data_IF_709453199682
#
_entry.id   IF_709453199682
#
_cell.length_a   1.000
_cell.length_b   1.000
_cell.length_c   1.000
_cell.angle_alpha   90.00
_cell.angle_beta   90.00
_cell.angle_gamma   90.00
#
_symmetry.space_group_name_H-M   'P 1'
#
loop_
_entity.id
_entity.type
_entity.pdbx_description
1 polymer ?
#
# COMPACT_ATOMS: atom_id res chain seq x y z
N UNK A 1 6.13 28.47 -49.37
CA UNK A 1 6.05 28.73 -48.56
C UNK A 1 5.59 27.71 -47.74
N UNK A 2 3.96 27.95 -47.40
CA UNK A 2 3.40 27.14 -46.67
C UNK A 2 3.16 25.46 -46.38
N UNK A 3 3.91 25.15 -47.71
CA UNK A 3 4.19 23.41 -48.23
C UNK A 3 4.76 23.11 -47.27
N UNK A 4 6.46 23.99 -46.86
CA UNK A 4 7.39 23.36 -46.16
C UNK A 4 7.08 24.00 -44.44
N UNK A 5 6.69 24.38 -43.86
CA UNK A 5 5.34 25.02 -42.70
C UNK A 5 4.82 23.43 -42.31
N UNK A 6 4.25 23.16 -43.43
CA UNK A 6 3.36 22.67 -43.05
C UNK A 6 3.70 20.50 -42.85
N UNK A 7 5.01 20.44 -43.75
CA UNK A 7 5.91 19.33 -43.13
C UNK A 7 6.85 19.37 -42.10
N UNK A 8 7.36 20.64 -42.16
CA UNK A 8 7.80 20.75 -40.65
C UNK A 8 7.01 20.37 -38.97
N UNK A 9 5.94 21.22 -39.41
CA UNK A 9 4.97 21.02 -38.32
C UNK A 9 4.32 19.67 -37.84
N UNK A 10 3.95 18.57 -38.97
CA UNK A 10 3.45 17.39 -39.01
C UNK A 10 4.94 16.68 -38.61
N UNK A 11 6.12 16.59 -39.11
CA UNK A 11 7.05 15.89 -38.08
C UNK A 11 7.40 16.16 -37.02
N UNK A 12 7.24 17.56 -36.37
CA UNK A 12 7.37 17.73 -35.08
C UNK A 12 6.30 17.27 -34.28
N UNK A 13 5.20 16.93 -34.56
CA UNK A 13 3.64 16.34 -34.07
C UNK A 13 3.70 14.72 -33.90
N UNK A 14 4.81 14.44 -34.88
CA UNK A 14 4.94 13.01 -34.95
C UNK A 14 5.93 12.57 -34.19
N UNK A 15 6.87 13.36 -34.06
CA UNK A 15 8.47 13.25 -32.98
C UNK A 15 7.47 13.89 -31.38
N UNK A 16 6.66 14.46 -31.11
CA UNK A 16 6.08 14.95 -29.63
C UNK A 16 4.86 13.38 -29.39
N UNK A 17 4.45 12.79 -30.70
CA UNK A 17 3.55 11.87 -30.55
C UNK A 17 4.37 10.88 -30.15
N UNK A 18 5.60 10.08 -30.60
CA UNK A 18 6.31 8.89 -30.59
C UNK A 18 6.58 9.10 -29.15
N UNK A 19 7.66 10.50 -28.51
CA UNK A 19 7.95 10.58 -27.14
C UNK A 19 7.04 10.68 -26.13
N UNK A 20 5.47 11.17 -26.04
CA UNK A 20 4.50 11.05 -25.11
C UNK A 20 4.32 9.50 -25.45
N UNK A 21 3.80 8.72 -26.60
CA UNK A 21 3.66 6.72 -26.12
C UNK A 21 5.23 6.71 -25.97
N UNK A 22 5.85 6.35 -25.75
CA UNK A 22 7.17 6.06 -25.12
C UNK A 22 7.29 6.44 -23.94
N UNK A 23 7.17 7.53 -23.31
CA UNK A 23 7.14 8.15 -21.99
C UNK A 23 6.32 7.01 -21.08
N UNK A 24 4.80 7.05 -21.97
CA UNK A 24 3.38 6.37 -21.14
C UNK A 24 4.47 4.93 -21.67
N UNK A 25 4.31 4.24 -22.33
CA UNK A 25 4.97 2.78 -22.43
C UNK A 25 6.14 2.72 -21.10
N UNK A 26 7.13 3.76 -21.02
CA UNK A 26 8.03 3.37 -20.18
C UNK A 26 7.18 3.52 -18.82
N UNK A 27 6.31 4.52 -18.14
CA UNK A 27 5.37 4.40 -17.09
C UNK A 27 4.74 3.07 -17.19
N UNK A 28 4.15 2.62 -17.55
CA UNK A 28 3.36 1.59 -17.35
C UNK A 28 4.29 -0.07 -17.49
N UNK A 29 5.46 -0.32 -18.13
CA UNK A 29 6.43 -1.35 -17.96
C UNK A 29 6.79 -0.84 -16.34
N UNK A 30 7.74 0.45 -16.02
CA UNK A 30 7.73 0.52 -14.54
C UNK A 30 6.86 0.42 -13.58
N UNK A 31 5.59 0.76 -13.81
CA UNK A 31 4.68 0.17 -12.46
C UNK A 31 4.77 -0.99 -12.77
N UNK A 32 4.36 -2.27 -13.59
CA UNK A 32 4.25 -3.46 -14.23
C UNK A 32 5.53 -3.96 -13.08
N UNK A 33 6.50 -3.74 -13.12
CA UNK A 33 7.97 -4.32 -12.58
C UNK A 33 8.10 -3.82 -11.00
N UNK A 34 7.52 -2.57 -10.69
CA UNK A 34 6.95 -2.35 -9.18
C UNK A 34 5.76 -3.26 -9.09
N UNK A 35 4.99 -3.61 -9.84
CA UNK A 35 4.10 -4.51 -8.95
C UNK A 35 4.42 -6.30 -8.94
N UNK A 36 5.12 -6.28 -9.88
CA UNK A 36 5.51 -7.74 -9.92
C UNK A 36 6.76 -8.11 -8.72
N UNK A 37 7.47 -6.93 -8.84
CA UNK A 37 8.21 -7.11 -7.29
C UNK A 37 7.78 -6.97 -6.05
N UNK A 38 6.43 -6.37 -5.97
CA UNK A 38 5.76 -6.60 -4.67
C UNK A 38 5.25 -7.59 -4.32
N UNK A 39 4.84 -8.18 -5.76
CA UNK A 39 3.84 -9.99 -5.79
C UNK A 39 5.28 -10.66 -5.13
N UNK A 40 6.18 -10.71 -5.60
CA UNK A 40 7.56 -11.47 -5.42
C UNK A 40 8.11 -11.76 -4.38
N UNK A 41 7.95 -10.34 -3.14
CA UNK A 41 8.00 -10.10 -1.91
C UNK A 41 6.89 -10.74 -1.33
N UNK A 42 5.73 -11.14 -1.23
CA UNK A 42 4.64 -11.43 -0.77
C UNK A 42 3.73 -10.00 -0.11
N UNK A 43 3.96 -9.03 -0.60
CA UNK A 43 3.43 -7.87 -0.17
C UNK A 43 1.75 -8.02 -0.38
N UNK A 44 1.58 -8.87 -1.10
CA UNK A 44 -0.36 -8.64 -1.66
C UNK A 44 -0.43 -9.53 0.16
N UNK A 45 0.03 -11.07 -0.24
CA UNK A 45 -0.15 -11.58 1.46
C UNK A 45 0.13 -11.04 2.58
N UNK A 46 1.00 -10.21 3.10
CA UNK A 46 1.41 -9.02 3.87
C UNK A 46 0.32 -8.54 4.27
N UNK A 47 -0.51 -7.79 3.21
CA UNK A 47 -1.51 -6.87 3.43
C UNK A 47 -2.90 -7.40 3.97
N UNK A 48 -2.84 -8.43 3.75
CA UNK A 48 -4.07 -9.65 3.97
C UNK A 48 -4.00 -10.36 5.22
N UNK A 49 -2.77 -10.80 5.45
CA UNK A 49 -2.42 -10.98 6.78
C UNK A 49 -2.70 -10.30 7.93
N UNK A 50 -2.36 -8.56 7.22
CA UNK A 50 -2.83 -7.80 8.59
C UNK A 50 -3.89 -7.13 8.27
N UNK A 51 -4.98 -7.51 7.58
CA UNK A 51 -6.38 -7.09 7.08
C UNK A 51 -7.30 -8.29 8.11
N UNK A 52 -6.54 -9.74 8.10
CA UNK A 52 -7.01 -10.79 8.61
C UNK A 52 -6.70 -10.25 10.60
N UNK A 53 -5.39 -9.63 10.67
CA UNK A 53 -5.56 -9.98 12.13
C UNK A 53 -6.10 -8.37 12.86
N UNK A 54 -6.80 -7.44 11.83
CA UNK A 54 -7.59 -6.40 12.35
C UNK A 54 -8.93 -6.87 12.33
N UNK A 55 -9.05 -8.05 11.57
CA UNK A 55 -10.92 -8.65 11.59
C UNK A 55 -10.81 -9.23 13.02
N UNK A 56 -9.84 -10.22 13.33
CA UNK A 56 -9.91 -10.90 14.71
C UNK A 56 -9.78 -10.05 15.67
N UNK A 57 -9.53 -8.73 15.80
CA UNK A 57 -9.08 -7.83 16.85
C UNK A 57 -10.52 -7.39 17.23
N UNK A 58 -11.04 -6.86 16.17
CA UNK A 58 -12.77 -6.95 16.03
C UNK A 58 -13.81 -7.96 16.61
N UNK A 59 -13.26 -8.92 16.38
CA UNK A 59 -13.90 -10.40 16.67
C UNK A 59 -13.60 -10.87 17.84
N UNK A 60 -12.53 -10.35 18.68
CA UNK A 60 -12.19 -10.54 20.04
C UNK A 60 -12.62 -9.69 20.42
N UNK A 61 -12.83 -8.64 20.50
CA UNK A 61 -13.48 -7.47 21.24
C UNK A 61 -14.88 -7.89 21.55
N UNK A 62 -15.66 -8.32 20.09
CA UNK A 62 -17.16 -8.33 20.07
C UNK A 62 -17.37 -9.39 20.73
N UNK A 63 -16.88 -10.42 20.55
CA UNK A 63 -17.50 -12.00 21.16
C UNK A 63 -16.50 -12.54 21.95
N UNK A 64 -15.71 -12.07 22.11
CA UNK A 64 -14.76 -13.89 22.69
C UNK A 64 -13.95 -12.78 24.15
N UNK A 65 -13.86 -11.31 23.95
CA UNK A 65 -12.94 -10.77 25.11
C UNK A 65 -11.28 -11.13 24.97
N UNK A 66 -11.11 -9.68 24.79
CA UNK A 66 -9.38 -9.38 24.66
C UNK A 66 -8.92 -9.50 25.96
N UNK A 67 -8.69 -10.80 26.23
CA UNK A 67 -7.77 -11.51 27.56
C UNK A 67 -6.48 -11.06 27.33
N UNK A 68 -5.38 -10.93 28.40
CA UNK A 68 -4.10 -10.32 28.15
C UNK A 68 -3.11 -11.19 27.19
N UNK A 69 -3.75 -12.58 27.96
CA UNK A 69 -2.81 -13.40 26.42
C UNK A 69 -3.15 -13.33 25.25
N UNK A 70 -4.55 -13.29 24.86
CA UNK A 70 -4.82 -12.64 23.14
C UNK A 70 -4.62 -11.46 22.68
N UNK A 71 -4.43 -10.32 23.79
CA UNK A 71 -3.88 -9.30 23.34
C UNK A 71 -2.06 -9.18 22.99
N UNK A 72 -1.78 -10.04 23.98
CA UNK A 72 -0.37 -9.97 23.65
C UNK A 72 -0.06 -10.53 22.66
N UNK A 73 -1.07 -11.70 22.23
CA UNK A 73 -0.04 -12.34 20.83
C UNK A 73 -1.11 -11.83 19.54
N UNK A 74 -1.92 -11.14 19.60
CA UNK A 74 -2.48 -10.12 18.57
C UNK A 74 -1.26 -8.79 18.25
N UNK A 75 -0.98 -8.59 19.49
CA UNK A 75 0.17 -7.64 19.10
C UNK A 75 1.34 -7.77 18.56
N UNK A 76 1.84 -9.31 18.96
CA UNK A 76 2.83 -9.60 18.66
C UNK A 76 2.36 -10.32 17.16
N UNK A 77 1.43 -10.19 16.70
CA UNK A 77 1.17 -11.02 14.95
C UNK A 77 1.31 -9.50 14.45
N UNK A 78 0.76 -8.88 15.10
CA UNK A 78 0.43 -6.97 13.67
C UNK A 78 2.00 -6.32 14.07
N UNK A 79 2.71 -6.40 15.29
CA UNK A 79 3.86 -6.02 15.04
C UNK A 79 5.14 -6.70 13.99
N UNK A 80 5.24 -8.09 14.09
CA UNK A 80 5.83 -9.33 12.99
C UNK A 80 5.70 -8.50 11.87
N UNK A 81 4.26 -9.27 11.43
CA UNK A 81 3.68 -8.56 9.98
C UNK A 81 3.97 -6.98 9.57
N UNK A 82 3.61 -6.11 10.48
CA UNK A 82 3.81 -4.70 10.06
C UNK A 82 5.23 -4.71 9.74
N UNK A 83 6.61 -5.11 10.34
CA UNK A 83 7.56 -5.11 10.38
C UNK A 83 7.85 -6.12 8.50
N UNK A 84 7.53 -7.11 8.76
CA UNK A 84 7.37 -7.57 6.92
C UNK A 84 7.22 -6.63 6.33
N UNK A 85 5.65 -5.64 6.60
CA UNK A 85 5.42 -5.00 5.51
C UNK A 85 6.31 -3.83 5.38
N UNK A 86 7.20 -3.04 5.97
CA UNK A 86 8.18 -2.14 6.49
C UNK A 86 9.42 -2.38 5.23
N UNK A 87 9.87 -4.02 5.91
CA UNK A 87 11.05 -4.27 4.96
C UNK A 87 10.70 -4.95 3.60
N UNK A 88 9.74 -4.80 3.04
CA UNK A 88 9.07 -4.92 1.83
C UNK A 88 8.60 -2.96 1.15
N UNK A 89 8.57 -2.45 2.00
CA UNK A 89 8.46 -0.76 1.49
C UNK A 89 9.80 -0.32 1.56
N UNK A 90 10.58 -0.72 2.28
CA UNK A 90 12.13 -0.25 2.12
C UNK A 90 12.91 -0.80 0.80
N UNK A 91 12.83 -2.71 0.56
CA UNK A 91 13.02 -2.90 -1.04
C UNK A 91 12.48 -2.19 -1.98
N UNK A 92 11.46 -1.36 -2.06
CA UNK A 92 10.57 -1.50 -2.90
C UNK A 92 10.70 0.29 -3.53
N UNK A 93 11.19 0.85 -2.20
CA UNK A 93 11.71 2.58 -2.18
C UNK A 93 13.34 2.42 -2.72
N UNK A 94 14.08 1.48 -2.57
CA UNK A 94 15.25 1.45 -2.97
C UNK A 94 15.56 0.92 -4.44
N UNK A 95 14.77 0.41 -4.43
CA UNK A 95 14.69 -0.57 -6.12
C UNK A 95 14.04 0.73 -7.10
N UNK A 96 12.93 1.58 -6.69
CA UNK A 96 12.09 2.69 -7.85
C UNK A 96 11.73 3.45 -6.53
N UNK A 97 13.03 4.67 -6.70
CA UNK A 97 12.84 5.79 -5.91
C UNK A 97 12.18 6.65 -5.79
N UNK A 98 11.77 6.42 -7.68
CA UNK A 98 10.78 7.55 -8.38
C UNK A 98 9.45 7.53 -8.27
N UNK A 99 9.09 5.98 -8.09
CA UNK A 99 7.91 5.30 -7.94
C UNK A 99 7.63 4.28 -6.94
N UNK A 100 6.62 4.86 -5.86
CA UNK A 100 6.57 4.24 -4.74
C UNK A 100 5.18 4.54 -3.67
N UNK A 101 4.67 3.59 -3.68
CA UNK A 101 3.41 3.55 -2.88
C UNK A 101 3.75 4.41 -1.28
N UNK A 102 3.14 5.34 -0.72
CA UNK A 102 3.10 5.71 0.24
C UNK A 102 2.67 5.00 1.73
N UNK A 103 3.51 4.48 2.19
CA UNK A 103 3.23 3.06 3.07
C UNK A 103 2.71 3.79 4.82
N UNK A 104 3.18 4.80 4.96
CA UNK A 104 3.06 5.47 5.92
C UNK A 104 2.21 5.97 7.08
N UNK A 105 1.32 6.36 6.58
CA UNK A 105 -0.04 6.02 6.89
C UNK A 105 -0.43 4.63 7.60
N UNK A 106 -0.52 3.64 7.14
CA UNK A 106 -0.64 2.17 7.69
C UNK A 106 0.26 1.71 8.67
N UNK A 107 2.04 2.32 9.07
CA UNK A 107 2.12 2.34 9.81
C UNK A 107 2.07 2.67 11.00
N UNK A 108 1.53 4.10 10.35
CA UNK A 108 0.25 4.91 11.98
C UNK A 108 -0.83 4.07 12.25
N UNK A 109 -1.42 3.99 11.81
CA UNK A 109 -2.49 3.13 12.14
C UNK A 109 -2.31 1.59 13.20
N UNK A 110 -1.41 1.29 12.48
CA UNK A 110 -0.80 -0.17 13.42
C UNK A 110 -0.09 0.47 14.61
N UNK A 111 0.30 1.42 15.14
CA UNK A 111 1.21 1.58 16.22
C UNK A 111 0.35 2.13 17.08
N UNK A 112 -1.10 2.91 16.08
CA UNK A 112 -2.32 3.28 16.87
C UNK A 112 -3.10 2.33 16.97
N UNK A 113 -3.20 1.25 17.33
CA UNK A 113 -4.24 0.19 17.35
C UNK A 113 -3.46 -0.80 18.57
N UNK A 114 -2.16 -1.00 18.08
CA UNK A 114 -1.34 -1.87 18.89
C UNK A 114 -1.36 -1.08 20.50
N UNK A 115 -1.37 0.07 20.17
CA UNK A 115 -1.01 1.37 21.53
C UNK A 115 -2.57 0.92 22.21
N UNK A 116 -3.61 0.94 21.43
CA UNK A 116 -4.84 0.59 22.44
C UNK A 116 -5.19 -0.99 22.75
N UNK A 117 -4.26 -1.51 21.75
CA UNK A 117 -4.56 -2.75 22.59
C UNK A 117 -4.11 -3.16 23.81
N UNK A 118 -3.19 -2.40 23.92
CA UNK A 118 -2.02 -2.38 25.06
C UNK A 118 -3.10 -1.34 26.04
N UNK A 119 -3.71 -0.16 25.82
CA UNK A 119 -4.06 0.65 26.96
C UNK A 119 -5.87 0.22 26.79
N UNK A 120 -5.61 -0.72 28.16
CA UNK A 120 -6.89 -1.67 28.79
C UNK A 120 -8.06 -0.62 29.01
N UNK A 121 -8.41 1.06 29.20
CA UNK A 121 -9.17 1.89 29.37
C UNK A 121 -10.09 2.39 28.58
N UNK A 122 -10.24 2.49 26.89
CA UNK A 122 -10.79 2.20 25.91
C UNK A 122 -11.23 1.28 24.86
N UNK A 123 -11.70 0.34 25.13
CA UNK A 123 -12.06 -0.60 24.46
C UNK A 123 -13.39 -0.21 23.23
N UNK A 124 -14.04 1.19 23.09
CA UNK A 124 -14.69 1.64 22.34
C UNK A 124 -14.44 2.12 21.20
N UNK A 125 -12.89 2.82 21.06
CA UNK A 125 -12.01 3.32 20.33
C UNK A 125 -11.12 2.61 19.50
N UNK A 126 -11.03 1.35 19.85
CA UNK A 126 -10.42 0.14 19.01
C UNK A 126 -10.94 -0.22 17.74
N UNK A 127 -12.11 -0.41 18.09
CA UNK A 127 -12.86 -1.09 16.84
C UNK A 127 -12.96 0.10 16.19
N UNK A 128 -12.99 1.20 16.52
CA UNK A 128 -12.89 2.46 14.86
C UNK A 128 -11.71 3.05 14.75
N UNK A 129 -10.55 2.48 15.43
CA UNK A 129 -9.02 2.49 14.84
C UNK A 129 -8.79 1.86 13.64
N UNK A 130 -9.07 0.18 14.29
CA UNK A 130 -9.03 -0.67 13.17
C UNK A 130 -9.89 -0.64 12.15
N UNK A 131 -11.14 0.09 12.17
CA UNK A 131 -11.96 0.22 10.66
C UNK A 131 -10.90 1.10 10.28
N UNK A 132 -10.58 2.47 10.97
CA UNK A 132 -9.89 2.99 9.74
C UNK A 132 -8.59 2.70 9.46
N UNK A 133 -7.59 1.54 10.31
CA UNK A 133 -6.44 0.50 9.59
C UNK A 133 -7.08 -0.43 8.06
N UNK A 134 -8.16 -0.77 8.29
CA UNK A 134 -8.40 -1.36 7.49
C UNK A 134 -8.87 -0.74 6.03
N UNK A 135 -9.31 0.39 5.90
CA UNK A 135 -9.42 1.36 5.11
C UNK A 135 -8.54 2.07 4.09
N UNK A 136 -7.55 2.20 5.60
CA UNK A 136 -6.28 2.43 4.98
C UNK A 136 -5.54 1.33 3.97
N UNK A 137 -5.54 -0.23 4.53
CA UNK A 137 -5.05 -1.41 3.82
C UNK A 137 -5.93 -1.39 2.19
N UNK A 138 -7.09 -0.46 2.09
CA UNK A 138 -8.01 -0.84 0.70
C UNK A 138 -7.74 -0.05 0.46
N UNK A 139 -6.95 1.35 0.11
CA UNK A 139 -6.47 2.45 -0.10
C UNK A 139 -5.13 2.23 -1.00
N UNK A 140 -4.21 1.21 0.35
CA UNK A 140 -3.08 1.14 -0.49
C UNK A 140 -3.25 0.41 -1.42
N UNK A 141 -4.20 -0.84 -1.49
CA UNK A 141 -4.53 -2.17 -2.50
C UNK A 141 -4.54 -0.87 -3.80
N UNK A 142 -5.87 -0.07 -3.75
CA UNK A 142 -5.83 0.60 -5.24
C UNK A 142 -4.92 1.49 -5.38
N UNK A 143 -3.94 2.58 -4.78
CA UNK A 143 -2.90 2.84 -5.02
C UNK A 143 -2.08 2.01 -6.09
N UNK A 144 -1.55 0.65 -5.16
CA UNK A 144 -0.84 -0.62 -5.92
C UNK A 144 -1.39 -0.86 -7.20
N UNK A 145 -2.20 -1.08 -7.64
CA UNK A 145 -3.22 -1.38 -8.95
C UNK A 145 -3.70 0.07 -9.77
N UNK A 146 -3.84 1.08 -9.42
CA UNK A 146 -3.48 2.31 -10.25
C UNK A 146 -3.43 2.36 -11.89
N UNK A 147 -2.09 1.86 -11.77
CA UNK A 147 -1.47 2.16 -12.63
C UNK A 147 -1.58 1.10 -13.99
N UNK A 148 -2.18 0.27 -13.50
CA UNK A 148 -2.42 -1.05 -14.19
C UNK A 148 -3.64 -1.17 -14.77
N UNK A 149 -4.99 -0.18 -14.91
CA UNK A 149 -6.03 0.03 -15.29
C UNK A 149 -5.41 0.38 -16.96
#
# INVERSE_FOLDING_TARGET
>A
MKKKLGKKLLLYTLVLAVLYLGFIKYQQHSADNYLEEFRALHGEETIEQLATLYKDIVEYQATYKLTPQVSAQLVQNLLATGKKLKDIDQKLKQKYPRQHVDFSYLYQDLFLVVKQIQDKSNDAKLAVMVVHAVEGLGNIKVQIYRWHK
#
